data_IF_166101945856
#
_entry.id   IF_166101945856
#
_cell.length_a   1.000
_cell.length_b   1.000
_cell.length_c   1.000
_cell.angle_alpha   90.00
_cell.angle_beta   90.00
_cell.angle_gamma   90.00
#
_symmetry.space_group_name_H-M   'P 1'
#
loop_
_entity.id
_entity.type
_entity.pdbx_description
1 polymer ?
#
# COMPACT_ATOMS: atom_id res chain seq x y z
N UNK A 1 32.54 2.61 -28.92
CA UNK A 1 32.12 1.57 -29.11
C UNK A 1 31.55 0.54 -27.82
N UNK A 2 30.22 1.18 -26.67
CA UNK A 2 30.15 0.34 -25.56
C UNK A 2 28.99 -0.21 -26.25
N UNK A 3 28.98 -1.64 -25.69
CA UNK A 3 27.81 -3.34 -26.36
C UNK A 3 26.50 -2.30 -25.18
N UNK A 4 25.45 -1.70 -25.82
CA UNK A 4 24.45 -1.92 -24.92
C UNK A 4 23.43 -3.01 -25.08
N UNK A 5 23.58 -3.95 -24.02
CA UNK A 5 22.70 -5.32 -24.18
C UNK A 5 21.21 -4.85 -23.77
N UNK A 6 20.73 -4.92 -25.46
CA UNK A 6 19.03 -4.46 -24.99
C UNK A 6 18.12 -5.30 -24.07
N UNK A 7 17.87 -4.55 -22.98
CA UNK A 7 16.95 -4.60 -21.55
C UNK A 7 16.04 -5.77 -21.61
N UNK A 8 15.53 -5.89 -22.56
CA UNK A 8 14.67 -7.15 -23.82
C UNK A 8 15.24 -8.63 -23.63
N UNK A 9 16.62 -8.72 -23.35
CA UNK A 9 17.39 -9.58 -23.00
C UNK A 9 16.99 -10.42 -21.68
N UNK A 10 16.82 -9.43 -20.75
CA UNK A 10 16.62 -10.10 -19.49
C UNK A 10 15.34 -10.19 -18.85
N UNK A 11 14.59 -9.89 -19.74
CA UNK A 11 13.17 -9.84 -19.68
C UNK A 11 12.46 -11.72 -19.98
N UNK A 12 12.90 -11.82 -20.91
CA UNK A 12 12.89 -13.10 -21.91
C UNK A 12 13.25 -14.29 -20.94
N UNK A 13 14.52 -13.89 -20.40
CA UNK A 13 15.32 -14.92 -19.70
C UNK A 13 14.52 -15.01 -18.21
N UNK A 14 14.03 -14.12 -17.40
CA UNK A 14 13.13 -14.40 -16.49
C UNK A 14 11.48 -15.22 -16.66
N UNK A 15 11.06 -15.14 -17.62
CA UNK A 15 10.17 -16.28 -18.17
C UNK A 15 10.58 -17.19 -18.55
N UNK A 16 11.30 -17.63 -19.33
CA UNK A 16 11.83 -19.26 -19.91
C UNK A 16 11.80 -20.07 -18.74
N UNK A 17 12.12 -19.87 -17.49
CA UNK A 17 12.35 -20.82 -16.67
C UNK A 17 11.19 -21.41 -15.96
N UNK A 18 10.04 -20.60 -16.21
CA UNK A 18 8.41 -21.11 -15.17
C UNK A 18 7.79 -22.24 -16.18
N UNK A 19 8.07 -22.58 -17.24
CA UNK A 19 7.64 -23.55 -18.36
C UNK A 19 7.76 -25.07 -18.14
N UNK A 20 8.71 -25.50 -17.34
CA UNK A 20 8.50 -27.02 -16.96
C UNK A 20 8.90 -27.41 -15.34
N UNK A 21 7.79 -27.93 -15.13
CA UNK A 21 7.55 -29.55 -14.32
C UNK A 21 6.23 -29.14 -13.45
N UNK A 22 4.94 -29.15 -13.81
CA UNK A 22 4.16 -29.56 -13.34
C UNK A 22 3.96 -31.40 -13.17
N UNK A 23 4.63 -31.93 -12.72
CA UNK A 23 4.03 -33.15 -12.11
C UNK A 23 2.54 -33.96 -11.99
N UNK A 24 1.69 -34.34 -12.48
CA UNK A 24 0.40 -34.11 -12.26
C UNK A 24 0.95 -35.65 -11.10
N UNK A 25 0.51 -35.19 -10.01
CA UNK A 25 0.62 -36.48 -8.85
C UNK A 25 -0.99 -36.95 -9.58
N UNK A 26 -0.95 -38.34 -8.90
CA UNK A 26 -1.92 -39.23 -8.87
C UNK A 26 -3.05 -39.22 -7.46
N UNK A 27 -4.45 -38.88 -8.48
CA UNK A 27 -5.34 -39.29 -7.15
C UNK A 27 -5.18 -39.99 -6.05
N UNK A 28 -4.77 -41.02 -6.25
CA UNK A 28 -4.07 -41.93 -4.76
C UNK A 28 -3.40 -40.66 -4.42
N UNK A 29 -1.46 -40.67 -5.06
CA UNK A 29 -0.61 -39.57 -4.28
C UNK A 29 -1.49 -38.60 -3.47
N UNK A 30 -2.52 -37.96 -3.91
CA UNK A 30 -3.13 -36.71 -3.16
C UNK A 30 -4.00 -37.28 -1.76
N UNK A 31 -4.47 -38.61 -2.17
CA UNK A 31 -5.74 -38.87 -0.81
C UNK A 31 -4.57 -39.16 0.20
N UNK A 32 -3.19 -39.85 -0.31
CA UNK A 32 -2.76 -40.59 0.74
C UNK A 32 -2.05 -39.41 1.39
N UNK A 33 -1.75 -38.47 0.96
CA UNK A 33 -0.88 -36.97 1.39
C UNK A 33 -1.92 -36.49 2.21
N UNK A 34 -3.22 -36.21 1.99
CA UNK A 34 -4.44 -35.80 2.71
C UNK A 34 -4.70 -36.52 3.75
N UNK A 35 -4.53 -37.44 3.58
CA UNK A 35 -4.83 -38.56 5.04
C UNK A 35 -3.71 -38.51 5.82
N UNK A 36 -2.53 -38.09 5.69
CA UNK A 36 -1.20 -38.05 6.52
C UNK A 36 -1.37 -36.54 7.21
N UNK A 37 -2.03 -35.59 6.02
CA UNK A 37 -2.08 -34.15 7.03
C UNK A 37 -2.93 -34.51 8.20
N UNK A 38 -4.30 -35.33 7.79
CA UNK A 38 -5.30 -34.98 8.75
C UNK A 38 -4.93 -35.87 9.89
N UNK A 39 -4.01 -36.64 9.76
CA UNK A 39 -3.53 -37.16 10.76
C UNK A 39 -2.83 -36.39 11.59
N UNK A 40 -1.89 -35.48 11.44
CA UNK A 40 -1.14 -35.18 11.82
C UNK A 40 -1.81 -33.66 12.23
N UNK A 41 -2.64 -33.11 11.81
CA UNK A 41 -3.45 -32.17 12.49
C UNK A 41 -4.62 -33.07 14.24
N UNK A 42 -4.84 -34.23 13.69
CA UNK A 42 -5.47 -34.53 14.90
C UNK A 42 -4.82 -35.13 16.20
N UNK A 43 -3.50 -35.42 15.99
CA UNK A 43 -2.83 -35.69 17.01
C UNK A 43 -1.99 -34.42 17.17
N UNK A 44 -2.08 -33.13 16.30
CA UNK A 44 -1.53 -31.55 17.23
C UNK A 44 -2.96 -31.26 18.15
N UNK A 45 -4.19 -31.60 17.60
CA UNK A 45 -5.36 -31.14 18.33
C UNK A 45 -5.37 -31.91 19.79
N UNK A 46 -5.22 -33.08 19.70
CA UNK A 46 -4.57 -34.02 20.91
C UNK A 46 -3.70 -32.99 21.83
N UNK A 47 -2.85 -32.74 21.34
CA UNK A 47 -1.91 -32.19 21.75
C UNK A 47 -2.48 -31.00 22.48
N UNK A 48 -2.69 -30.00 21.61
CA UNK A 48 -3.30 -28.81 22.03
C UNK A 48 -4.32 -29.28 23.42
N UNK A 49 -5.38 -30.09 23.42
CA UNK A 49 -6.82 -30.21 24.27
C UNK A 49 -6.19 -31.04 25.97
N UNK A 50 -5.12 -31.79 25.54
CA UNK A 50 -4.12 -32.00 26.69
C UNK A 50 -3.72 -31.03 27.55
N UNK A 51 -3.17 -29.90 26.42
CA UNK A 51 -2.48 -28.42 26.85
C UNK A 51 -3.38 -28.06 27.68
N UNK A 52 -4.51 -27.70 27.04
CA UNK A 52 -6.20 -27.07 27.80
C UNK A 52 -6.34 -27.82 29.09
N UNK A 53 -6.42 -29.03 29.27
CA UNK A 53 -6.75 -29.14 30.28
C UNK A 53 -5.83 -28.92 31.38
N UNK A 54 -4.54 -29.48 30.91
CA UNK A 54 -3.73 -28.85 31.88
C UNK A 54 -3.64 -27.54 32.91
N UNK A 55 -3.65 -26.73 31.92
CA UNK A 55 -4.21 -24.90 32.15
C UNK A 55 -4.79 -25.35 33.05
N UNK A 56 -5.84 -25.71 32.57
CA UNK A 56 -7.39 -25.53 33.19
C UNK A 56 -7.37 -26.14 34.80
N UNK A 57 -6.60 -27.44 34.65
CA UNK A 57 -6.02 -28.25 35.65
C UNK A 57 -5.29 -27.57 37.01
N UNK A 58 -4.36 -26.43 36.37
CA UNK A 58 -3.27 -25.87 37.39
C UNK A 58 -4.57 -24.49 37.83
N UNK A 59 -5.28 -23.83 36.64
CA UNK A 59 -6.18 -22.82 36.96
C UNK A 59 -6.85 -23.28 38.33
N UNK A 60 -7.46 -24.17 38.71
CA UNK A 60 -8.46 -25.12 39.76
C UNK A 60 -7.90 -25.03 41.01
N UNK A 61 -6.31 -25.89 40.59
CA UNK A 61 -5.67 -25.73 41.95
C UNK A 61 -5.08 -24.27 42.47
N UNK A 62 -5.02 -23.35 41.68
CA UNK A 62 -4.71 -21.81 42.07
C UNK A 62 -6.18 -21.32 42.50
N UNK A 63 -7.65 -21.58 42.48
CA UNK A 63 -8.31 -21.20 43.28
C UNK A 63 -8.64 -21.67 44.28
N UNK A 64 -8.52 -23.21 44.63
CA UNK A 64 -8.66 -23.93 46.17
C UNK A 64 -7.09 -23.51 46.98
N UNK A 65 -6.15 -23.01 46.26
CA UNK A 65 -5.03 -21.87 47.33
C UNK A 65 -5.54 -20.80 47.64
N UNK A 66 -6.73 -20.03 47.06
CA UNK A 66 -6.49 -18.69 47.55
C UNK A 66 -7.47 -18.49 47.91
N UNK A 67 -7.98 -19.46 49.07
CA UNK A 67 -9.05 -18.75 49.94
C UNK A 67 -8.54 -19.01 51.14
N UNK A 68 -7.29 -19.46 51.66
CA UNK A 68 -6.78 -19.24 53.48
C UNK A 68 -5.34 -18.47 53.47
N UNK A 69 -5.38 -17.82 52.06
CA UNK A 69 -4.06 -16.94 52.76
C UNK A 69 -4.54 -15.20 52.54
N UNK A 70 -5.26 -14.72 52.83
CA UNK A 70 -5.23 -12.95 52.89
C UNK A 70 -4.76 -12.34 54.14
N UNK A 71 -3.52 -12.79 54.11
CA UNK A 71 -2.51 -11.84 55.28
C UNK A 71 -1.17 -12.09 54.99
N UNK A 72 -0.43 -11.40 54.32
CA UNK A 72 1.08 -10.82 54.72
C UNK A 72 1.82 -11.45 53.28
N UNK A 73 2.59 -10.12 53.17
CA UNK A 73 3.41 -10.20 51.40
C UNK A 73 2.87 -9.73 50.27
N UNK A 74 2.93 -8.95 50.29
CA UNK A 74 2.84 -7.81 48.70
C UNK A 74 4.54 -7.99 48.65
N UNK A 75 4.52 -8.89 47.51
CA UNK A 75 5.77 -8.68 46.55
C UNK A 75 5.92 -10.05 45.34
N UNK A 76 4.66 -10.19 45.01
CA UNK A 76 4.68 -10.80 43.70
C UNK A 76 4.93 -9.67 42.09
N UNK A 77 5.46 -9.29 41.49
CA UNK A 77 5.68 -9.01 40.16
C UNK A 77 4.64 -9.15 39.70
N UNK A 78 3.24 -8.27 39.62
CA UNK A 78 2.09 -7.90 38.78
C UNK A 78 2.79 -7.97 36.97
N UNK A 79 3.14 -8.28 36.15
CA UNK A 79 3.16 -7.99 35.12
C UNK A 79 2.67 -6.70 34.93
N UNK A 80 3.09 -5.57 34.68
CA UNK A 80 2.38 -4.79 34.84
C UNK A 80 2.74 -4.13 33.43
N UNK A 81 1.82 -3.94 32.52
CA UNK A 81 1.46 -3.49 31.57
C UNK A 81 2.61 -2.53 31.14
N UNK A 82 3.28 -1.83 29.86
CA UNK A 82 4.60 -1.12 29.58
C UNK A 82 3.49 0.42 30.45
N UNK A 83 2.41 0.64 30.86
CA UNK A 83 1.73 1.62 30.99
C UNK A 83 0.82 1.14 32.41
N UNK A 84 1.18 0.00 33.17
CA UNK A 84 0.34 -0.21 35.00
C UNK A 84 -0.77 -0.35 34.49
N UNK A 85 -1.46 -0.91 33.37
CA UNK A 85 -2.53 -1.26 33.04
C UNK A 85 -2.52 -2.59 33.32
N UNK A 86 -4.10 -3.54 33.19
CA UNK A 86 -3.75 -4.84 32.75
C UNK A 86 -3.28 -5.63 31.51
N UNK A 87 -2.90 -6.31 30.79
CA UNK A 87 -2.45 -7.06 30.17
C UNK A 87 -3.04 -6.72 28.77
N UNK A 88 -4.49 -6.89 28.94
CA UNK A 88 -5.45 -6.48 27.67
C UNK A 88 -5.78 -5.41 27.63
N UNK A 89 -5.02 -3.95 28.53
CA UNK A 89 -5.29 -2.45 28.30
C UNK A 89 -3.48 -2.47 27.73
N UNK A 90 -2.77 -3.20 27.56
CA UNK A 90 -1.90 -2.56 26.92
C UNK A 90 -1.83 -2.36 25.38
N UNK A 91 -1.46 -1.27 24.48
CA UNK A 91 -1.39 -1.42 23.21
C UNK A 91 -0.36 -2.39 22.36
N UNK A 92 -0.80 -2.64 21.56
CA UNK A 92 0.21 -3.50 20.41
C UNK A 92 1.22 -2.48 19.75
N UNK A 93 2.62 -2.53 20.22
CA UNK A 93 3.15 -1.73 19.22
C UNK A 93 4.41 -2.86 18.65
N UNK A 94 4.58 -1.93 17.01
CA UNK A 94 5.80 -2.36 16.22
C UNK A 94 6.63 -1.22 15.68
N UNK A 95 7.66 -1.91 15.06
CA UNK A 95 8.79 -0.79 14.74
C UNK A 95 9.05 -1.35 13.23
N UNK A 96 9.22 -0.28 11.98
CA UNK A 96 9.60 -0.48 11.15
C UNK A 96 10.53 0.09 10.69
N UNK A 97 12.13 -0.63 10.63
CA UNK A 97 12.87 0.19 9.71
C UNK A 97 12.81 -0.19 8.07
N UNK A 98 12.51 0.60 7.17
CA UNK A 98 13.31 0.66 6.11
C UNK A 98 14.02 1.45 5.76
N UNK A 99 15.05 1.00 5.57
CA UNK A 99 16.32 1.56 4.65
C UNK A 99 16.94 0.75 3.26
N UNK A 100 17.73 1.82 2.58
CA UNK A 100 18.36 1.69 0.83
C UNK A 100 19.32 1.89 0.83
N UNK A 101 20.14 1.36 -0.44
CA UNK A 101 21.20 1.94 -1.13
C UNK A 101 20.12 2.23 -2.70
N UNK A 102 20.46 3.39 -3.04
CA UNK A 102 20.08 4.06 -4.55
C UNK A 102 21.28 3.84 -4.84
N UNK A 103 21.35 4.01 -6.22
CA UNK A 103 22.26 4.62 -7.54
C UNK A 103 21.73 4.48 -8.75
N UNK A 104 22.08 5.64 -9.49
CA UNK A 104 21.28 5.81 -10.71
C UNK A 104 22.64 6.79 -11.63
N UNK A 105 22.24 6.46 -12.83
CA UNK A 105 23.28 7.34 -13.82
C UNK A 105 22.91 8.99 -13.83
N UNK A 106 22.01 9.45 -13.35
CA UNK A 106 21.47 10.84 -12.82
C UNK A 106 22.00 11.34 -11.57
N UNK A 107 22.86 12.49 -11.61
CA UNK A 107 23.01 13.34 -10.03
C UNK A 107 22.08 13.48 -9.03
N UNK A 108 22.34 13.58 -7.87
CA UNK A 108 20.93 14.12 -7.34
C UNK A 108 20.52 15.01 -7.58
N UNK A 109 21.11 16.20 -7.67
CA UNK A 109 20.05 17.54 -8.35
C UNK A 109 19.17 17.40 -9.90
N UNK A 110 19.70 16.34 -10.69
CA UNK A 110 18.74 16.09 -11.96
C UNK A 110 17.67 15.01 -11.20
N UNK A 111 17.94 14.17 -10.02
CA UNK A 111 17.19 13.65 -9.54
C UNK A 111 15.93 14.43 -8.86
N UNK A 112 16.34 15.50 -7.94
CA UNK A 112 15.57 16.37 -7.54
C UNK A 112 14.93 17.43 -8.44
N UNK A 113 14.98 17.41 -9.30
CA UNK A 113 14.35 18.32 -10.40
C UNK A 113 13.63 17.56 -11.32
N UNK A 114 13.33 16.33 -10.87
CA UNK A 114 12.83 15.13 -12.52
C UNK A 114 11.54 15.27 -11.90
N UNK A 115 10.27 16.29 -12.37
CA UNK A 115 8.75 15.96 -12.52
C UNK A 115 8.94 15.45 -13.76
N UNK A 116 7.62 14.97 -14.25
CA UNK A 116 6.88 14.29 -14.78
C UNK A 116 6.59 15.30 -16.14
N UNK A 117 6.40 15.82 -16.87
CA UNK A 117 5.84 16.68 -17.77
C UNK A 117 4.75 16.47 -17.99
N UNK A 118 3.93 17.27 -17.78
CA UNK A 118 1.89 17.97 -17.94
C UNK A 118 1.53 17.09 -16.65
N UNK A 119 2.15 16.78 -15.85
CA UNK A 119 1.55 16.01 -14.32
C UNK A 119 1.95 16.61 -12.95
N UNK A 120 3.55 16.37 -12.79
CA UNK A 120 3.65 17.01 -11.60
C UNK A 120 5.35 17.48 -11.79
N UNK A 121 5.72 19.11 -11.34
CA UNK A 121 6.73 19.24 -11.36
C UNK A 121 7.44 19.04 -9.96
N UNK A 122 6.98 18.00 -8.71
CA UNK A 122 8.15 17.16 -7.88
C UNK A 122 9.22 16.47 -8.25
N UNK A 123 10.09 16.30 -7.79
CA UNK A 123 11.37 15.56 -8.46
C UNK A 123 10.94 14.59 -7.55
N UNK A 124 12.43 13.60 -7.20
CA UNK A 124 12.44 12.54 -6.39
C UNK A 124 13.03 12.95 -5.84
N UNK A 125 12.80 12.19 -3.99
CA UNK A 125 13.48 12.73 -2.70
C UNK A 125 14.49 12.00 -2.30
N UNK A 126 14.86 10.88 -3.43
CA UNK A 126 15.97 9.57 -2.91
C UNK A 126 17.58 10.15 -3.53
N UNK A 127 18.06 9.95 -2.68
CA UNK A 127 19.96 10.25 -3.32
C UNK A 127 20.70 8.89 -4.07
N UNK A 128 21.62 9.29 -4.50
CA UNK A 128 22.75 8.38 -4.45
C UNK A 128 23.08 7.39 -3.34
N UNK A 129 23.14 6.72 -2.81
CA UNK A 129 23.92 6.15 -1.75
C UNK A 129 23.14 5.80 -1.20
N UNK A 130 23.13 5.71 0.55
CA UNK A 130 22.31 5.39 1.42
C UNK A 130 22.05 6.50 1.78
N UNK A 131 20.36 5.69 2.09
CA UNK A 131 19.10 6.25 2.72
C UNK A 131 18.42 6.11 3.24
N UNK A 132 17.82 6.39 4.47
CA UNK A 132 16.55 5.99 5.38
C UNK A 132 15.26 6.39 4.98
N UNK A 133 14.38 5.70 4.79
CA UNK A 133 13.45 5.79 4.46
C UNK A 133 12.49 6.07 5.57
N UNK A 134 12.44 5.35 6.42
CA UNK A 134 11.45 5.59 7.39
C UNK A 134 11.86 4.45 8.57
N UNK A 135 11.91 4.99 9.80
CA UNK A 135 11.12 3.86 11.00
C UNK A 135 9.75 4.41 11.79
N UNK A 136 9.12 3.49 11.55
CA UNK A 136 7.36 3.48 11.31
C UNK A 136 7.20 3.09 12.86
N UNK A 137 6.87 3.47 13.72
CA UNK A 137 5.87 3.33 14.54
C UNK A 137 4.49 3.03 14.77
N UNK A 138 4.24 1.87 14.82
CA UNK A 138 2.75 1.29 14.81
C UNK A 138 2.10 0.86 16.50
N UNK A 139 0.83 1.64 16.21
CA UNK A 139 0.60 1.47 17.71
C UNK A 139 -0.93 0.65 17.42
N UNK A 140 -1.41 -0.06 18.12
CA UNK A 140 -2.80 -1.11 17.76
C UNK A 140 -3.20 -0.84 19.44
N UNK A 141 -4.43 -0.95 19.99
CA UNK A 141 -5.38 -0.71 20.88
C UNK A 141 -6.71 -1.13 20.90
N UNK A 142 -7.64 -1.66 21.53
CA UNK A 142 -8.99 -1.90 21.49
C UNK A 142 -8.87 -0.68 22.64
N UNK A 143 -9.34 0.25 22.37
CA UNK A 143 -10.55 1.26 23.47
C UNK A 143 -11.73 0.90 24.24
N UNK A 144 -12.17 0.23 23.57
CA UNK A 144 -13.59 -0.80 24.31
C UNK A 144 -13.68 -1.14 23.42
N UNK A 145 -15.22 -2.34 24.34
CA UNK A 145 -15.65 -3.33 23.21
C UNK A 145 -16.41 -2.94 21.74
N UNK A 146 -16.22 -1.56 21.65
CA UNK A 146 -17.14 -1.06 20.37
C UNK A 146 -15.79 -0.10 19.61
N UNK A 147 -14.81 0.00 19.70
CA UNK A 147 -13.88 0.86 19.62
C UNK A 147 -12.39 0.20 18.94
N UNK A 148 -12.08 0.06 18.14
CA UNK A 148 -10.62 0.37 17.81
C UNK A 148 -9.50 1.15 17.97
N UNK A 149 -8.69 1.77 18.12
CA UNK A 149 -7.87 3.07 17.66
C UNK A 149 -6.21 2.11 17.24
N UNK A 150 -6.33 3.09 16.06
CA UNK A 150 -4.57 2.51 15.66
C UNK A 150 -4.20 3.92 15.05
N UNK A 151 -2.73 4.18 15.33
CA UNK A 151 -1.65 5.16 15.07
C UNK A 151 -0.20 4.22 13.71
N UNK A 152 -0.17 4.83 12.94
CA UNK A 152 1.01 4.79 12.26
C UNK A 152 2.13 6.48 11.94
N UNK A 153 2.79 6.24 13.17
CA UNK A 153 4.11 7.32 13.12
C UNK A 153 5.24 7.12 12.22
N UNK A 154 5.67 7.47 11.28
CA UNK A 154 6.92 7.94 10.94
C UNK A 154 8.14 8.69 10.96
N UNK A 155 9.46 7.90 11.48
CA UNK A 155 10.28 9.35 11.39
C UNK A 155 10.89 8.79 11.01
N UNK A 156 11.75 10.36 9.74
CA UNK A 156 12.33 10.42 8.36
C UNK A 156 13.46 11.88 9.23
N UNK A 157 14.47 11.21 7.85
CA UNK A 157 15.17 12.58 8.25
C UNK A 157 14.68 13.78 8.05
N UNK A 158 13.51 14.08 7.52
CA UNK A 158 12.64 15.49 7.41
C UNK A 158 11.64 15.71 8.43
N UNK A 159 11.86 14.78 9.81
CA UNK A 159 11.11 15.00 11.15
C UNK A 159 9.88 13.90 10.66
N UNK A 160 9.40 13.94 11.79
CA UNK A 160 8.03 13.54 12.64
C UNK A 160 6.79 13.40 12.02
N UNK A 161 5.86 12.87 11.89
CA UNK A 161 4.59 12.76 11.30
C UNK A 161 4.25 11.93 11.30
N UNK A 162 2.37 11.96 12.11
CA UNK A 162 0.95 11.38 11.97
C UNK A 162 1.09 10.79 10.88
N UNK A 163 1.13 9.47 10.17
CA UNK A 163 0.67 9.50 8.59
C UNK A 163 -0.89 8.94 8.85
N UNK A 164 -0.96 7.71 9.90
CA UNK A 164 -2.87 7.70 10.20
C UNK A 164 -2.51 7.60 11.81
N UNK A 165 -3.68 7.87 12.58
CA UNK A 165 -4.28 8.28 13.74
C UNK A 165 -5.74 7.94 13.80
N UNK A 166 -6.55 6.60 13.69
CA UNK A 166 -8.12 6.60 13.55
C UNK A 166 -8.38 5.80 14.76
N UNK A 167 -9.45 5.78 14.81
CA UNK A 167 -10.54 4.56 15.18
C UNK A 167 -11.40 4.27 14.62
N UNK A 168 -12.08 3.24 14.79
CA UNK A 168 -12.96 2.10 13.99
C UNK A 168 -13.37 1.38 14.56
N UNK A 169 -15.31 1.35 14.45
CA UNK A 169 -16.03 0.62 15.01
C UNK A 169 -15.87 -1.06 14.56
N UNK A 170 -15.93 -1.83 15.96
CA UNK A 170 -15.99 -3.26 16.16
C UNK A 170 -17.40 -3.85 15.74
N UNK A 171 -18.69 -3.64 15.98
CA UNK A 171 -19.91 -4.17 16.39
C UNK A 171 -20.56 -3.29 16.15
N UNK A 172 -20.50 -2.53 14.86
CA UNK A 172 -22.14 -2.20 14.09
C UNK A 172 -22.61 -3.30 13.15
N UNK A 173 -24.51 -2.97 13.16
CA UNK A 173 -24.62 -4.34 12.98
C UNK A 173 -25.17 -4.22 11.18
N UNK A 174 -25.33 -5.72 10.47
CA UNK A 174 -25.75 -5.90 9.57
C UNK A 174 -24.12 -5.45 8.28
N UNK A 175 -22.86 -6.07 9.10
CA UNK A 175 -22.02 -5.37 8.44
C UNK A 175 -21.19 -4.10 8.17
N UNK A 176 -22.06 -2.82 8.51
CA UNK A 176 -21.86 -1.76 8.58
C UNK A 176 -20.30 -1.65 9.55
N UNK A 177 -19.73 -0.85 9.34
CA UNK A 177 -18.12 -0.04 9.81
C UNK A 177 -17.96 1.43 9.52
N UNK A 178 -17.66 2.61 10.73
CA UNK A 178 -17.21 3.69 10.67
C UNK A 178 -15.73 3.66 11.25
N UNK A 179 -14.85 4.47 10.33
CA UNK A 179 -13.91 5.06 10.72
C UNK A 179 -13.81 6.37 10.94
N UNK A 180 -12.98 7.28 11.84
CA UNK A 180 -12.71 8.05 11.65
C UNK A 180 -11.69 8.94 12.27
N UNK A 181 -10.93 9.92 11.64
CA UNK A 181 -9.46 10.45 12.33
C UNK A 181 -8.67 10.49 10.95
N UNK A 182 -7.19 10.55 10.84
CA UNK A 182 -6.37 10.02 9.73
C UNK A 182 -5.94 8.46 9.49
N UNK A 183 -6.65 8.75 8.14
CA UNK A 183 -6.04 7.20 7.71
C UNK A 183 -5.63 6.97 5.80
N UNK A 184 -4.96 6.11 5.54
CA UNK A 184 -5.25 6.09 4.47
C UNK A 184 -6.71 5.41 3.60
N UNK A 185 -6.77 6.28 3.13
CA UNK A 185 -7.58 5.94 1.60
C UNK A 185 -8.12 4.72 0.98
N UNK A 186 -9.43 3.99 1.22
CA UNK A 186 -9.59 2.77 0.36
C UNK A 186 -9.97 2.88 -1.19
N UNK A 187 -9.88 4.68 -1.50
CA UNK A 187 -10.00 4.91 -3.11
C UNK A 187 -9.62 3.66 -3.82
N UNK A 188 -7.96 3.57 -3.61
CA UNK A 188 -7.43 2.51 -4.32
C UNK A 188 -6.50 1.53 -3.96
N UNK A 189 -6.01 0.35 -4.64
CA UNK A 189 -5.18 -0.96 -3.75
C UNK A 189 -3.76 -0.13 -3.01
N UNK A 190 -3.30 0.38 -3.58
CA UNK A 190 -1.64 1.19 -3.33
C UNK A 190 -1.72 1.89 -1.82
N UNK A 191 -2.77 2.88 -2.36
CA UNK A 191 -3.19 3.90 -1.30
C UNK A 191 -3.26 3.21 -0.02
N UNK A 192 -4.14 2.00 -0.16
CA UNK A 192 -4.88 1.58 1.48
C UNK A 192 -3.27 0.95 2.06
N UNK A 193 -2.22 0.91 1.65
CA UNK A 193 -0.89 -0.11 1.92
C UNK A 193 0.25 1.38 2.57
N UNK A 194 0.60 0.56 3.29
CA UNK A 194 1.62 1.47 3.85
C UNK A 194 2.81 1.40 2.94
N UNK A 195 3.90 2.06 2.20
CA UNK A 195 4.52 2.21 1.71
C UNK A 195 6.08 0.82 1.47
N UNK A 196 6.38 0.36 3.00
CA UNK A 196 7.02 -0.72 2.93
C UNK A 196 6.03 -2.13 3.26
N UNK A 197 5.07 -2.31 2.56
CA UNK A 197 4.42 -3.63 2.36
C UNK A 197 3.89 -3.52 0.92
N UNK A 198 4.53 -2.67 0.69
CA UNK A 198 4.77 -2.66 -1.36
C UNK A 198 4.83 -3.57 -1.86
N UNK A 199 4.83 -4.43 -2.91
CA UNK A 199 5.22 -5.19 -3.24
C UNK A 199 7.12 -5.25 -4.06
N UNK A 200 7.21 -3.47 -4.71
CA UNK A 200 8.39 -2.59 -5.50
C UNK A 200 8.52 -1.51 -4.43
N UNK A 201 9.81 -1.26 -4.37
CA UNK A 201 10.10 -0.10 -3.08
C UNK A 201 9.30 0.88 -3.71
N UNK A 202 9.35 1.69 -4.67
CA UNK A 202 8.15 2.61 -5.24
C UNK A 202 6.78 2.33 -5.43
N UNK A 203 6.18 3.17 -5.48
CA UNK A 203 5.14 3.50 -5.80
C UNK A 203 4.76 3.66 -7.58
N UNK A 204 3.70 3.21 -7.92
CA UNK A 204 3.42 2.82 -9.72
C UNK A 204 3.37 4.30 -10.13
N UNK A 205 4.10 4.31 -11.17
CA UNK A 205 4.26 6.31 -11.89
C UNK A 205 2.39 6.46 -12.03
N UNK A 206 1.39 5.90 -12.20
CA UNK A 206 0.18 6.74 -12.16
C UNK A 206 0.16 7.34 -11.10
N UNK A 207 0.41 6.98 -9.81
CA UNK A 207 0.30 7.62 -8.39
C UNK A 207 1.45 8.53 -8.43
N UNK A 208 2.44 8.52 -8.72
CA UNK A 208 3.70 9.01 -8.59
C UNK A 208 2.83 10.83 -9.57
N UNK A 209 2.41 10.23 -10.77
CA UNK A 209 1.32 10.97 -11.72
C UNK A 209 0.86 12.14 -10.94
N UNK A 210 -0.28 11.63 -10.57
CA UNK A 210 -1.59 12.03 -10.09
C UNK A 210 -1.47 12.36 -8.61
N UNK A 211 -1.10 11.83 -7.63
CA UNK A 211 -0.92 11.99 -6.15
C UNK A 211 0.30 12.09 -5.56
N UNK A 212 1.32 11.93 -5.94
CA UNK A 212 2.67 12.17 -5.79
C UNK A 212 3.40 10.83 -5.34
N UNK A 213 4.43 11.11 -4.11
CA UNK A 213 5.33 9.76 -4.40
C UNK A 213 5.11 8.99 -3.35
N UNK A 214 4.04 9.57 -2.22
CA UNK A 214 3.19 8.72 -1.35
C UNK A 214 1.86 8.48 -1.88
N UNK A 215 1.19 8.46 -3.07
CA UNK A 215 -0.09 7.94 -3.36
C UNK A 215 -0.68 9.22 -2.72
N UNK A 216 -2.09 9.18 -2.74
CA UNK A 216 -2.56 9.98 -1.71
C UNK A 216 -2.41 10.29 -0.21
N UNK A 217 -1.52 9.73 0.23
CA UNK A 217 -1.16 9.99 1.97
C UNK A 217 -2.14 9.20 2.81
N UNK A 218 -1.70 10.01 4.04
CA UNK A 218 -2.75 9.80 5.29
C UNK A 218 -3.83 10.94 4.83
N UNK A 219 -5.61 10.83 4.68
CA UNK A 219 -6.20 11.86 4.53
C UNK A 219 -7.26 11.87 6.14
N UNK A 220 -7.14 13.35 6.31
CA UNK A 220 -8.13 13.31 7.58
C UNK A 220 -9.85 13.47 7.13
N UNK A 221 -11.00 12.53 7.80
CA UNK A 221 -11.85 12.40 7.68
C UNK A 221 -12.87 11.31 8.31
N UNK A 222 -13.65 10.73 8.07
CA UNK A 222 -14.86 9.60 7.61
C UNK A 222 -14.47 9.07 7.06
N UNK A 223 -14.87 7.81 7.04
CA UNK A 223 -15.12 6.71 6.00
C UNK A 223 -16.09 6.00 6.64
N UNK A 224 -17.15 5.50 5.94
CA UNK A 224 -18.32 4.47 5.97
C UNK A 224 -18.37 3.16 5.13
N UNK A 225 -17.87 2.00 5.61
CA UNK A 225 -17.89 0.80 4.59
C UNK A 225 -19.23 0.28 5.02
N UNK A 226 -19.73 -0.70 3.94
CA UNK A 226 -20.87 -2.06 4.40
C UNK A 226 -20.25 -2.97 3.35
N UNK A 227 -20.35 -4.15 4.46
CA UNK A 227 -20.03 -5.69 3.93
C UNK A 227 -21.14 -6.17 4.07
N UNK A 228 -21.97 -6.15 2.85
CA UNK A 228 -23.50 -7.27 3.14
C UNK A 228 -23.03 -8.99 3.08
N UNK A 229 -23.83 -8.89 3.60
CA UNK A 229 -23.90 -10.96 3.60
C UNK A 229 -24.30 -11.40 2.51
N UNK A 230 -23.50 -11.21 1.09
CA UNK A 230 -24.04 -11.57 -0.12
C UNK A 230 -23.13 -13.16 -0.22
N UNK A 231 -23.57 -13.73 -1.74
CA UNK A 231 -22.76 -15.06 -1.45
C UNK A 231 -21.31 -14.74 -1.84
N UNK A 232 -20.74 -13.70 -2.82
CA UNK A 232 -19.99 -12.56 -3.45
C UNK A 232 -19.27 -11.92 -2.51
N UNK A 233 -17.76 -11.63 -1.79
CA UNK A 233 -17.16 -10.91 -1.00
C UNK A 233 -18.00 -9.22 -2.50
N UNK A 234 -18.41 -8.42 -1.14
CA UNK A 234 -18.43 -7.25 -2.34
C UNK A 234 -18.34 -6.22 -0.58
N UNK A 235 -17.56 -5.16 -0.36
CA UNK A 235 -17.25 -4.20 0.36
C UNK A 235 -17.84 -2.91 -0.69
N UNK A 236 -18.59 -2.14 -0.19
CA UNK A 236 -19.20 -0.33 -0.48
C UNK A 236 -18.72 -0.14 0.25
N UNK A 237 -17.81 1.43 0.01
CA UNK A 237 -17.84 2.66 0.63
C UNK A 237 -17.77 3.86 0.13
N UNK A 238 -18.08 4.59 1.38
CA UNK A 238 -17.75 6.16 0.90
C UNK A 238 -17.12 7.35 2.02
N UNK A 239 -16.30 8.09 1.76
CA UNK A 239 -15.43 8.69 2.10
C UNK A 239 -15.42 9.97 2.31
N UNK A 240 -15.60 11.14 3.19
CA UNK A 240 -15.81 12.50 3.14
C UNK A 240 -14.08 12.88 3.99
N UNK A 241 -13.42 13.70 3.16
CA UNK A 241 -11.75 13.62 3.49
C UNK A 241 -11.62 15.70 3.62
N UNK A 242 -10.62 15.69 4.40
CA UNK A 242 -10.35 17.09 3.93
C UNK A 242 -9.82 17.88 3.29
N UNK A 243 -9.14 16.72 2.02
CA UNK A 243 -8.76 16.81 0.89
C UNK A 243 -7.78 17.74 0.54
N UNK A 244 -6.41 17.48 1.46
CA UNK A 244 -5.08 17.98 1.66
C UNK A 244 -3.85 16.90 0.75
N UNK A 245 -4.17 16.48 -0.23
CA UNK A 245 -3.21 16.19 -1.17
C UNK A 245 -2.91 16.94 -2.09
N UNK A 246 -1.40 17.37 -2.53
CA UNK A 246 -0.94 18.21 -2.88
C UNK A 246 -0.70 18.07 -4.17
N UNK A 247 -1.31 17.31 -4.97
CA UNK A 247 -1.09 17.26 -6.35
C UNK A 247 -2.96 17.09 -7.06
N UNK A 248 -3.38 16.75 -6.19
CA UNK A 248 -5.16 16.68 -6.76
C UNK A 248 -6.20 17.66 -6.08
N UNK A 249 -5.81 18.15 -5.04
CA UNK A 249 -6.43 18.54 -4.19
C UNK A 249 -5.48 20.05 -3.77
N UNK A 250 -5.31 19.84 -2.91
CA UNK A 250 -4.37 21.09 -2.00
C UNK A 250 -5.23 21.75 -0.44
N UNK A 251 -4.55 22.23 0.33
CA UNK A 251 -5.36 22.55 1.41
C UNK A 251 -6.24 23.52 1.20
N UNK A 252 -5.47 24.24 0.56
CA UNK A 252 -6.51 25.63 0.49
C UNK A 252 -7.49 25.75 -0.63
N UNK A 253 -8.18 25.00 -0.91
CA UNK A 253 -8.82 25.03 -1.73
C UNK A 253 -10.26 25.13 -1.57
N UNK A 254 -10.67 24.56 -0.60
CA UNK A 254 -11.97 25.19 0.51
C UNK A 254 -11.92 24.98 1.89
N UNK A 255 -12.31 26.20 2.55
CA UNK A 255 -12.57 25.40 3.73
C UNK A 255 -13.85 24.48 4.51
N UNK A 256 -13.09 23.72 5.45
CA UNK A 256 -13.65 22.39 5.73
C UNK A 256 -13.20 21.27 4.46
N UNK A 257 -14.23 20.10 4.71
CA UNK A 257 -13.90 18.80 4.05
C UNK A 257 -14.37 19.07 2.65
N UNK A 258 -13.48 18.72 1.60
CA UNK A 258 -13.37 19.07 -0.23
C UNK A 258 -13.61 17.93 -0.87
N UNK A 259 -12.99 17.11 -0.08
CA UNK A 259 -12.94 16.00 -1.05
C UNK A 259 -13.57 14.74 -0.81
N UNK A 260 -14.02 13.98 -1.51
CA UNK A 260 -15.09 12.67 -1.19
C UNK A 260 -14.69 11.44 -2.25
N UNK A 261 -15.08 10.29 -1.79
CA UNK A 261 -14.62 9.15 -2.27
C UNK A 261 -15.67 8.03 -2.59
N UNK A 262 -15.86 7.24 -3.39
CA UNK A 262 -16.65 6.04 -3.40
C UNK A 262 -15.82 5.10 -3.95
N UNK A 263 -15.87 3.66 -3.33
CA UNK A 263 -15.65 2.71 -4.11
C UNK A 263 -16.49 1.09 -3.77
N UNK A 264 -16.65 0.47 -5.11
CA UNK A 264 -16.74 -1.14 -4.59
C UNK A 264 -15.69 -1.97 -4.97
N UNK A 265 -15.69 -2.95 -3.86
CA UNK A 265 -14.77 -3.85 -4.02
C UNK A 265 -15.33 -5.03 -4.01
N UNK A 266 -14.73 -5.89 -4.67
CA UNK A 266 -15.35 -7.35 -5.34
C UNK A 266 -14.49 -8.65 -5.45
N UNK A 267 -14.87 -9.66 -4.54
CA UNK A 267 -13.51 -11.22 -5.40
C UNK A 267 -14.77 -12.03 -4.87
N UNK A 268 -14.01 -12.94 -6.04
CA UNK A 268 -14.67 -14.28 -6.22
C UNK A 268 -13.79 -15.60 -6.54
N UNK A 269 -13.74 -16.58 -5.75
CA UNK A 269 -12.36 -17.56 -5.73
C UNK A 269 -12.79 -18.36 -7.37
N UNK A 270 -11.70 -18.26 -8.32
CA UNK A 270 -11.99 -18.92 -9.56
C UNK A 270 -11.68 -20.12 -9.93
N UNK A 271 -11.18 -20.77 -8.46
CA UNK A 271 -10.83 -22.26 -8.38
C UNK A 271 -10.38 -22.17 -7.29
N UNK A 272 -10.65 -23.58 -6.07
CA UNK A 272 -9.60 -24.01 -4.86
C UNK A 272 -8.22 -23.03 -4.74
N UNK A 273 -7.74 -22.49 -5.89
CA UNK A 273 -6.21 -22.10 -5.41
C UNK A 273 -6.03 -20.63 -5.72
N UNK A 274 -6.85 -20.30 -6.75
CA UNK A 274 -7.08 -19.22 -7.11
C UNK A 274 -8.45 -18.09 -6.98
N UNK A 275 -8.32 -16.98 -6.96
CA UNK A 275 -8.97 -16.01 -6.44
C UNK A 275 -9.11 -14.28 -7.35
N UNK A 276 -10.25 -14.08 -7.92
CA UNK A 276 -10.01 -12.50 -8.62
C UNK A 276 -10.81 -11.48 -7.92
N UNK A 277 -10.09 -10.57 -7.80
CA UNK A 277 -11.06 -9.45 -7.13
C UNK A 277 -10.55 -8.08 -8.06
N UNK A 278 -11.60 -7.23 -7.97
CA UNK A 278 -12.37 -6.03 -9.08
C UNK A 278 -12.91 -5.07 -7.77
N UNK A 279 -11.95 -3.29 -8.27
CA UNK A 279 -12.33 -2.85 -7.54
C UNK A 279 -12.73 -1.15 -8.08
N UNK A 280 -13.39 -0.96 -8.81
CA UNK A 280 -14.47 0.48 -8.99
C UNK A 280 -14.16 1.23 -8.02
N UNK A 281 -14.23 2.59 -8.32
CA UNK A 281 -13.41 3.48 -7.31
C UNK A 281 -13.76 5.14 -7.88
N UNK A 282 -13.91 6.02 -7.26
CA UNK A 282 -13.99 7.79 -8.02
C UNK A 282 -13.81 8.43 -6.72
N UNK A 283 -12.68 9.30 -6.77
CA UNK A 283 -12.23 10.15 -5.79
C UNK A 283 -12.31 11.84 -6.22
N UNK A 284 -13.13 12.81 -5.69
CA UNK A 284 -13.28 13.66 -6.55
C UNK A 284 -13.01 15.07 -5.86
N UNK A 285 -13.42 16.36 -6.07
CA UNK A 285 -13.12 17.61 -4.85
C UNK A 285 -12.81 18.77 -5.81
N UNK A 286 -12.54 19.72 -4.65
CA UNK A 286 -11.82 21.19 -4.86
C UNK A 286 -10.83 20.75 -5.29
N UNK A 287 -9.85 21.44 -6.08
CA UNK A 287 -8.54 21.81 -6.55
C UNK A 287 -7.89 23.10 -6.50
N UNK A 288 -7.04 23.32 -5.61
CA UNK A 288 -6.22 24.38 -5.73
C UNK A 288 -4.75 24.19 -5.23
N UNK A 289 -3.73 23.82 -6.56
CA UNK A 289 -2.20 23.63 -5.96
C UNK A 289 -1.49 24.48 -6.96
N UNK A 290 -0.37 24.23 -6.74
CA UNK A 290 1.04 24.73 -7.93
C UNK A 290 1.88 23.51 -7.99
N UNK A 291 1.56 22.19 -8.04
CA UNK A 291 2.48 21.33 -8.51
C UNK A 291 2.62 20.58 -10.01
N UNK A 292 1.64 21.52 -10.52
CA UNK A 292 1.18 20.75 -12.19
C UNK A 292 1.96 21.40 -13.26
N UNK A 293 2.04 22.86 -12.85
CA UNK A 293 2.66 23.91 -13.80
C UNK A 293 3.67 24.50 -13.04
N UNK A 294 5.16 24.74 -13.96
CA UNK A 294 6.05 25.56 -12.90
C UNK A 294 5.40 27.21 -12.87
N UNK A 295 5.52 27.17 -11.57
CA UNK A 295 5.26 29.33 -11.31
C UNK A 295 3.58 29.38 -11.75
N UNK A 296 2.59 28.21 -12.14
CA UNK A 296 1.07 29.12 -11.86
C UNK A 296 0.38 27.87 -10.58
N UNK A 297 -0.68 28.25 -10.13
CA UNK A 297 -1.44 27.33 -8.95
C UNK A 297 -2.71 27.14 -10.36
N UNK A 298 -3.31 25.93 -10.12
CA UNK A 298 -4.26 25.11 -10.66
C UNK A 298 -5.63 25.47 -9.74
N UNK A 299 -6.57 25.86 -10.05
CA UNK A 299 -7.84 26.70 -9.49
C UNK A 299 -9.02 25.87 -9.88
N UNK A 300 -10.00 24.59 -9.42
CA UNK A 300 -10.99 24.16 -10.04
C UNK A 300 -11.65 23.06 -9.25
N UNK A 301 -11.88 22.11 -10.35
CA UNK A 301 -12.33 20.59 -9.35
C UNK A 301 -11.54 19.67 -10.14
N UNK A 302 -11.37 18.55 -9.22
CA UNK A 302 -10.54 17.41 -9.99
C UNK A 302 -11.21 16.22 -9.11
N UNK A 303 -11.42 15.06 -10.62
CA UNK A 303 -12.19 14.01 -10.20
C UNK A 303 -10.90 13.09 -11.07
N UNK A 304 -10.62 11.92 -10.00
CA UNK A 304 -9.83 10.58 -10.19
C UNK A 304 -10.45 9.28 -10.33
N UNK A 305 -10.66 8.89 -11.68
CA UNK A 305 -11.73 7.61 -11.42
C UNK A 305 -10.91 6.58 -11.35
N UNK A 306 -10.46 5.25 -10.03
CA UNK A 306 -9.69 4.10 -10.56
C UNK A 306 -10.56 2.90 -10.87
N UNK A 307 -9.93 1.82 -11.35
CA UNK A 307 -10.23 0.32 -11.23
C UNK A 307 -8.51 -0.15 -10.95
N UNK A 308 -9.28 -0.95 -10.09
CA UNK A 308 -7.94 -2.07 -9.86
C UNK A 308 -8.69 -3.29 -9.87
N UNK A 309 -8.04 -4.56 -10.52
CA UNK A 309 -7.93 -5.35 -10.54
C UNK A 309 -6.52 -6.61 -10.30
N UNK A 310 -7.01 -7.14 -9.27
CA UNK A 310 -6.00 -8.43 -8.67
C UNK A 310 -6.21 -10.06 -9.08
N UNK A 311 -5.43 -10.85 -9.64
CA UNK A 311 -5.83 -11.83 -9.60
C UNK A 311 -4.54 -12.84 -8.59
N UNK A 312 -4.63 -13.42 -7.70
CA UNK A 312 -3.96 -14.32 -6.91
C UNK A 312 -3.95 -15.95 -7.21
N UNK A 313 -3.07 -16.60 -7.21
CA UNK A 313 -3.19 -17.89 -7.68
C UNK A 313 -1.87 -18.20 -6.38
N UNK A 314 -2.45 -19.74 -5.62
CA UNK A 314 -1.78 -20.10 -4.43
C UNK A 314 -1.95 -21.50 -4.01
N UNK A 315 -1.21 -22.29 -5.31
CA UNK A 315 -1.31 -23.76 -5.30
C UNK A 315 -0.67 -23.89 -3.96
N UNK A 316 0.08 -23.62 -3.14
CA UNK A 316 0.17 -24.26 -1.51
C UNK A 316 0.75 -23.01 -0.26
N UNK A 317 1.08 -23.13 0.36
CA UNK A 317 1.44 -22.21 1.59
C UNK A 317 2.41 -21.21 1.49
N UNK A 318 3.56 -21.97 0.27
CA UNK A 318 4.89 -21.15 0.29
C UNK A 318 4.87 -20.99 -1.04
N UNK A 319 3.72 -21.22 -1.93
CA UNK A 319 3.96 -20.43 -3.16
C UNK A 319 2.74 -19.67 -3.61
N UNK A 320 3.18 -18.13 -4.71
CA UNK A 320 2.21 -17.37 -5.05
C UNK A 320 2.44 -16.81 -5.78
N UNK A 321 1.73 -16.57 -7.05
CA UNK A 321 1.73 -15.33 -7.80
C UNK A 321 0.63 -14.62 -8.01
N UNK A 322 0.34 -13.19 -8.07
CA UNK A 322 0.00 -12.40 -8.02
C UNK A 322 0.58 -11.47 -8.94
N UNK A 323 -0.56 -11.33 -9.64
CA UNK A 323 -0.80 -10.63 -10.88
C UNK A 323 -1.88 -9.62 -10.68
N UNK A 324 -1.09 -7.77 -10.94
CA UNK A 324 -2.29 -6.93 -9.96
C UNK A 324 -2.14 -5.51 -11.14
N UNK A 325 -2.94 -4.92 -11.44
CA UNK A 325 -3.17 -3.55 -12.32
C UNK A 325 -4.57 -2.97 -11.62
N UNK A 326 -3.56 -1.34 -11.70
CA UNK A 326 -4.76 -0.30 -11.63
C UNK A 326 -4.54 0.70 -12.61
N UNK A 327 -5.75 1.09 -13.09
CA UNK A 327 -5.45 2.07 -14.06
C UNK A 327 -6.80 3.32 -13.77
N UNK A 328 -6.07 4.62 -13.46
CA UNK A 328 -6.30 5.69 -12.93
C UNK A 328 -6.85 6.81 -14.31
N UNK A 329 -7.42 7.30 -14.24
CA UNK A 329 -8.10 8.43 -15.12
C UNK A 329 -8.42 10.06 -14.46
N UNK A 330 -7.62 10.97 -14.74
CA UNK A 330 -7.89 12.28 -13.88
C UNK A 330 -8.39 13.24 -14.79
N UNK A 331 -9.69 13.52 -14.35
CA UNK A 331 -10.67 14.64 -15.28
C UNK A 331 -10.04 16.08 -14.14
N UNK A 332 -9.77 16.90 -14.59
CA UNK A 332 -9.77 18.68 -14.09
C UNK A 332 -10.05 19.16 -14.80
N UNK A 333 -11.14 20.33 -14.36
CA UNK A 333 -11.29 21.53 -15.09
C UNK A 333 -11.17 22.95 -14.23
N UNK A 334 -10.81 23.95 -14.60
CA UNK A 334 -10.83 25.26 -13.88
C UNK A 334 -10.08 26.30 -14.48
N UNK A 335 -8.90 27.05 -13.83
CA UNK A 335 -8.29 27.92 -14.43
C UNK A 335 -7.02 27.80 -13.58
N UNK A 336 -5.92 28.75 -14.85
CA UNK A 336 -4.43 28.68 -14.04
C UNK A 336 -4.20 30.25 -13.24
N UNK A 337 -3.72 30.34 -11.91
CA UNK A 337 -4.05 31.56 -11.72
C UNK A 337 -2.23 31.85 -11.61
N UNK A 338 -2.13 33.12 -11.35
CA UNK A 338 -0.55 33.82 -10.97
C UNK A 338 -0.61 33.67 -9.60
N UNK A 339 0.24 33.05 -9.03
CA UNK A 339 0.14 33.14 -7.50
C UNK A 339 1.02 33.85 -6.62
N UNK A 340 1.10 35.02 -7.51
CA UNK A 340 1.57 36.78 -7.11
C UNK A 340 0.14 37.51 -6.63
N UNK A 341 -0.71 37.41 -8.27
CA UNK A 341 -1.59 38.83 -8.51
C UNK A 341 -3.08 38.05 -7.95
N UNK A 342 -3.12 36.58 -7.98
CA UNK A 342 -4.00 35.78 -8.19
C UNK A 342 -4.83 36.07 -9.26
N UNK A 343 -4.14 36.57 -10.42
CA UNK A 343 -5.24 36.69 -11.62
C UNK A 343 -5.41 35.48 -12.61
N UNK A 344 -6.85 35.42 -12.86
CA UNK A 344 -6.54 34.35 -13.81
C UNK A 344 -5.83 34.48 -15.42
N UNK A 345 -4.78 33.16 -15.78
CA UNK A 345 -3.90 33.07 -17.03
C UNK A 345 -4.72 32.23 -17.87
N UNK A 346 -5.30 31.56 -17.78
CA UNK A 346 -5.98 30.44 -18.46
C UNK A 346 -6.38 29.69 -18.25
N UNK A 347 -7.70 29.25 -18.47
CA UNK A 347 -8.95 28.27 -18.60
C UNK A 347 -7.95 27.48 -18.65
N UNK A 348 -8.35 26.38 -17.54
CA UNK A 348 -7.16 24.37 -17.46
C UNK A 348 -8.69 23.89 -18.09
N UNK A 349 -8.30 22.66 -19.15
CA UNK A 349 -8.82 21.33 -19.41
C UNK A 349 -8.22 20.13 -19.14
N UNK A 350 -8.03 18.99 -18.42
CA UNK A 350 -7.01 17.73 -18.12
C UNK A 350 -8.19 16.61 -18.64
N UNK A 351 -7.71 15.95 -19.06
CA UNK A 351 -7.87 14.62 -19.11
C UNK A 351 -6.85 13.73 -19.59
N UNK A 352 -6.77 12.90 -18.73
CA UNK A 352 -4.98 12.63 -18.47
C UNK A 352 -5.32 10.93 -17.76
N UNK A 353 -4.67 9.70 -18.20
CA UNK A 353 -4.57 8.20 -17.77
C UNK A 353 -3.09 8.20 -17.51
N UNK A 354 -3.50 6.78 -16.86
CA UNK A 354 -2.08 5.39 -16.64
C UNK A 354 -2.78 4.77 -15.70
N UNK A 355 -1.70 4.02 -16.10
CA UNK A 355 -2.21 2.40 -15.57
C UNK A 355 -0.55 2.10 -15.07
N UNK A 356 -0.98 0.78 -14.48
CA UNK A 356 0.35 0.03 -14.03
C UNK A 356 -0.33 -1.23 -14.46
N UNK A 357 0.76 -2.59 -14.41
CA UNK A 357 0.74 -3.94 -14.46
C UNK A 357 1.80 -4.62 -14.12
N UNK A 358 1.90 -4.91 -12.80
CA UNK A 358 2.69 -5.97 -12.03
C UNK A 358 2.45 -7.38 -11.87
N UNK A 359 3.41 -8.35 -12.04
CA UNK A 359 3.61 -9.42 -12.03
C UNK A 359 4.33 -9.89 -10.71
N UNK A 360 4.20 -10.88 -9.63
CA UNK A 360 4.95 -11.21 -8.35
C UNK A 360 4.57 -12.54 -8.32
N UNK A 361 5.43 -13.66 -8.18
CA UNK A 361 6.36 -14.60 -8.44
C UNK A 361 6.86 -15.10 -7.11
N UNK A 362 6.23 -15.82 -5.58
CA UNK A 362 6.61 -15.98 -4.36
C UNK A 362 7.27 -17.52 -4.19
N UNK A 363 7.75 -17.84 -3.91
CA UNK A 363 7.83 -19.30 -3.55
C UNK A 363 9.09 -19.23 -2.20
N UNK A 364 8.70 -19.81 -1.11
CA UNK A 364 9.15 -20.05 0.21
C UNK A 364 10.14 -18.78 0.50
N UNK A 365 11.42 -18.53 0.13
CA UNK A 365 11.90 -17.46 0.99
C UNK A 365 12.08 -16.37 -0.15
N UNK A 366 12.12 -16.58 -1.27
CA UNK A 366 12.08 -15.85 -2.49
C UNK A 366 10.94 -15.24 -3.30
N UNK A 367 10.80 -14.15 -3.65
CA UNK A 367 10.19 -13.31 -4.52
C UNK A 367 10.92 -12.88 -6.10
N UNK A 368 10.17 -12.98 -6.88
CA UNK A 368 10.38 -11.91 -8.15
C UNK A 368 9.47 -11.49 -8.64
N UNK A 369 9.47 -10.03 -9.03
CA UNK A 369 8.78 -9.05 -9.36
C UNK A 369 8.87 -8.65 -10.92
N UNK A 370 7.85 -8.28 -11.58
CA UNK A 370 8.10 -7.49 -12.51
C UNK A 370 6.97 -6.65 -12.69
N UNK A 371 7.57 -4.88 -13.27
CA UNK A 371 6.06 -4.30 -13.55
C UNK A 371 7.06 -3.30 -14.24
N UNK A 372 5.49 -2.68 -15.27
CA UNK A 372 4.94 -1.73 -16.18
C UNK A 372 4.42 -0.63 -15.36
N UNK A 373 4.63 0.44 -15.92
CA UNK A 373 4.12 1.47 -15.62
C UNK A 373 3.73 2.53 -17.05
N UNK A 374 2.53 3.22 -17.24
CA UNK A 374 2.84 3.94 -18.43
C UNK A 374 1.50 5.00 -18.10
N UNK A 375 1.62 6.38 -19.12
CA UNK A 375 0.62 7.07 -18.64
C UNK A 375 0.06 7.57 -20.27
N UNK A 376 -0.71 8.81 -19.84
CA UNK A 376 -1.41 8.78 -21.03
C UNK A 376 -1.21 7.92 -22.52
N UNK A 377 -1.94 6.46 -22.23
CA UNK A 377 -2.28 5.65 -23.16
C UNK A 377 -3.50 5.85 -23.88
N UNK A 378 -4.72 6.47 -23.33
CA UNK A 378 -6.09 6.59 -23.90
C UNK A 378 -7.00 7.58 -24.26
N UNK A 379 -6.44 8.38 -22.94
CA UNK A 379 -6.29 9.90 -22.93
C UNK A 379 -5.13 10.89 -22.46
N UNK A 380 -5.07 11.69 -23.71
CA UNK A 380 -3.91 12.69 -23.24
C UNK A 380 -4.67 14.55 -23.34
N UNK A 381 -5.34 14.62 -22.86
CA UNK A 381 -5.44 16.41 -22.89
C UNK A 381 -5.30 17.17 -22.11
N UNK A 382 -4.64 18.16 -22.29
CA UNK A 382 -4.07 18.98 -21.57
C UNK A 382 -4.18 20.49 -22.01
N UNK A 383 -5.34 21.24 -22.17
CA UNK A 383 -5.80 22.26 -23.01
C UNK A 383 -5.96 23.44 -21.93
N UNK A 384 -4.70 24.92 -22.45
CA UNK A 384 -4.95 25.97 -21.94
C UNK A 384 -5.57 27.06 -22.96
N UNK A 385 -6.66 27.55 -22.23
CA UNK A 385 -7.94 28.49 -23.22
C UNK A 385 -8.10 27.71 -24.74
N UNK A 386 -8.36 26.87 -24.30
CA UNK A 386 -8.98 25.85 -25.89
C UNK A 386 -7.74 25.44 -26.61
N UNK A 387 -6.36 25.48 -26.26
CA UNK A 387 -5.23 25.24 -27.05
C UNK A 387 -4.62 24.31 -26.40
N UNK A 388 -4.35 22.61 -26.66
CA UNK A 388 -3.82 21.86 -26.58
C UNK A 388 -2.32 21.60 -26.43
N UNK A 389 -2.08 21.73 -25.11
CA UNK A 389 -0.86 21.48 -25.09
C UNK A 389 0.05 19.71 -24.83
N UNK A 390 1.08 19.67 -25.45
CA UNK A 390 1.73 18.72 -26.03
C UNK A 390 2.95 18.15 -25.25
N UNK A 391 3.25 17.50 -24.73
CA UNK A 391 3.90 16.77 -23.88
C UNK A 391 4.60 15.77 -24.44
N UNK A 392 6.08 16.07 -24.73
CA UNK A 392 7.19 15.08 -25.61
C UNK A 392 7.04 13.76 -25.06
N UNK A 393 6.79 12.66 -26.02
CA UNK A 393 6.81 11.30 -25.73
C UNK A 393 5.43 10.33 -24.86
N UNK A 394 5.61 9.30 -24.80
CA UNK A 394 4.53 8.46 -23.55
C UNK A 394 5.18 8.36 -22.38
N UNK A 395 5.29 9.04 -21.29
CA UNK A 395 6.01 8.18 -20.03
C UNK A 395 5.97 7.01 -19.29
N UNK A 396 6.70 6.06 -19.27
CA UNK A 396 6.67 4.87 -18.95
C UNK A 396 7.96 4.07 -17.87
N UNK A 397 7.39 3.74 -17.90
CA UNK A 397 8.82 2.53 -16.80
C UNK A 397 8.60 1.05 -16.58
N UNK A 398 9.74 1.00 -16.86
CA UNK A 398 9.97 -0.79 -16.26
C UNK A 398 10.90 -1.00 -15.59
N UNK A 399 10.36 -2.20 -14.31
CA UNK A 399 11.21 -1.84 -13.17
C UNK A 399 10.85 -3.49 -12.96
N UNK A 400 12.53 -4.76 -12.46
CA UNK A 400 12.19 -6.01 -12.06
C UNK A 400 12.85 -5.78 -10.68
N UNK A 401 12.32 -6.53 -10.05
CA UNK A 401 12.68 -6.75 -8.31
C UNK A 401 13.17 -9.03 -8.51
N UNK A 402 13.56 -8.75 -7.62
CA UNK A 402 14.40 -10.44 -6.45
C UNK A 402 14.25 -9.89 -5.16
N UNK A 403 13.27 -10.77 -4.59
CA UNK A 403 13.41 -10.28 -2.58
C UNK A 403 13.61 -11.80 -2.31
N UNK A 404 13.95 -11.58 -1.06
CA UNK A 404 14.76 -12.80 -0.22
C UNK A 404 14.32 -12.35 1.13
N UNK A 405 13.69 -13.12 1.68
CA UNK A 405 12.92 -13.03 3.22
C UNK A 405 13.49 -14.15 4.02
N UNK A 406 14.38 -13.88 4.57
CA UNK A 406 15.12 -14.93 5.72
C UNK A 406 13.82 -15.13 6.53
N UNK A 407 13.00 -14.56 7.38
CA UNK A 407 12.36 -14.52 7.89
C UNK A 407 11.04 -13.76 7.70
N UNK A 408 9.73 -13.65 8.30
CA UNK A 408 8.99 -12.80 8.05
C UNK A 408 8.80 -11.23 8.71
N UNK A 409 10.46 -11.21 9.62
CA UNK A 409 10.22 -9.75 10.01
C UNK A 409 11.83 -9.32 9.14
N UNK A 410 11.80 -10.03 8.61
CA UNK A 410 13.01 -9.04 7.74
C UNK A 410 13.09 -9.47 5.96
N UNK A 411 13.01 -8.22 5.37
CA UNK A 411 13.39 -8.02 3.58
C UNK A 411 14.15 -7.79 3.29
N UNK A 412 14.96 -8.58 1.99
CA UNK A 412 16.48 -7.76 1.57
C UNK A 412 15.44 -7.80 0.09
N UNK A 413 15.56 -6.55 -0.61
CA UNK A 413 15.03 -6.60 -1.81
C UNK A 413 16.21 -5.97 -3.02
N UNK A 414 16.24 -6.48 -3.97
CA UNK A 414 17.35 -5.53 -5.21
C UNK A 414 15.73 -5.22 -6.44
N UNK A 415 15.83 -4.12 -6.83
CA UNK A 415 15.23 -3.81 -7.59
C UNK A 415 16.19 -2.76 -8.86
N UNK A 416 15.63 -2.98 -10.01
CA UNK A 416 16.07 -2.25 -10.78
C UNK A 416 15.25 -1.84 -12.16
N UNK A 417 15.37 -0.35 -12.41
CA UNK A 417 14.09 0.12 -13.26
C UNK A 417 14.87 1.17 -14.29
N UNK A 418 14.12 1.08 -15.27
CA UNK A 418 14.44 1.97 -16.86
C UNK A 418 13.11 2.93 -17.03
N UNK A 419 13.58 4.17 -15.88
CA UNK A 419 12.66 5.40 -16.29
C UNK A 419 12.33 6.19 -17.05
N UNK A 420 12.02 6.34 -18.21
CA UNK A 420 11.13 7.64 -19.21
C UNK A 420 10.22 8.00 -18.98
N UNK A 421 9.61 8.19 -17.35
CA UNK A 421 9.22 9.00 -17.03
C UNK A 421 9.08 10.68 -17.38
N UNK A 422 10.41 11.24 -17.30
CA UNK A 422 10.63 12.22 -18.23
C UNK A 422 10.94 12.15 -19.61
N UNK A 423 10.63 12.06 -20.90
CA UNK A 423 10.83 11.39 -22.20
C UNK A 423 11.46 12.73 -22.74
N UNK A 424 11.10 14.17 -22.53
CA UNK A 424 12.34 15.09 -23.03
C UNK A 424 13.76 15.13 -22.27
N UNK A 425 14.02 14.31 -21.28
CA UNK A 425 15.23 14.14 -20.10
C UNK A 425 15.87 13.39 -20.37
N UNK A 426 16.71 13.49 -19.27
CA UNK A 426 17.65 12.14 -19.74
C UNK A 426 16.80 10.88 -18.93
N UNK A 427 17.17 9.27 -19.71
CA UNK A 427 16.57 8.32 -18.89
C UNK A 427 17.12 8.01 -17.92
N UNK A 428 16.79 8.04 -16.73
CA UNK A 428 16.87 7.31 -15.14
C UNK A 428 16.82 6.20 -15.05
N UNK A 429 18.34 5.10 -15.61
CA UNK A 429 18.27 3.95 -14.96
C UNK A 429 18.95 3.67 -13.82
N UNK A 430 18.18 3.05 -12.47
CA UNK A 430 18.19 2.91 -11.09
C UNK A 430 18.49 1.30 -10.72
N UNK A 431 19.26 1.38 -9.85
CA UNK A 431 19.28 -0.03 -9.10
C UNK A 431 19.00 0.30 -7.46
N UNK A 432 18.17 -0.09 -6.92
CA UNK A 432 17.52 0.02 -5.68
C UNK A 432 17.91 -1.49 -4.77
N UNK A 433 18.97 -1.74 -3.23
CA UNK A 433 19.11 -2.59 -2.80
C UNK A 433 18.24 -1.88 -1.38
N UNK A 434 17.09 -2.64 -1.20
CA UNK A 434 16.50 -2.44 0.43
C UNK A 434 16.43 -3.03 1.48
N UNK A 435 16.45 -2.84 2.38
CA UNK A 435 16.45 -3.53 3.68
C UNK A 435 15.02 -2.79 4.89
N UNK A 436 14.30 -4.14 4.56
CA UNK A 436 13.42 -4.16 5.75
C UNK A 436 13.45 -4.62 6.97
N UNK A 437 13.08 -4.17 8.03
CA UNK A 437 13.00 -5.12 9.56
C UNK A 437 11.90 -4.65 10.27
N UNK A 438 11.32 -5.71 10.57
CA UNK A 438 10.26 -5.32 11.48
C UNK A 438 10.42 -6.33 13.29
N UNK A 439 9.88 -5.34 13.84
CA UNK A 439 9.77 -5.54 15.62
C UNK A 439 8.37 -5.72 16.16
N UNK A 440 8.15 -6.73 16.85
CA UNK A 440 6.54 -6.42 17.45
C UNK A 440 5.57 -7.27 16.55
N UNK A 441 4.39 -6.95 16.87
CA UNK A 441 2.90 -7.21 16.22
C UNK A 441 2.90 -6.59 14.96
N UNK A 442 3.11 -6.66 14.16
CA UNK A 442 2.00 -5.96 12.86
C UNK A 442 1.25 -6.27 12.35
N UNK A 443 0.26 -5.90 12.41
CA UNK A 443 -0.95 -6.74 11.83
C UNK A 443 -0.80 -6.77 10.13
N UNK A 444 -1.11 -7.85 9.83
CA UNK A 444 -1.22 -8.28 8.36
C UNK A 444 -2.17 -6.93 7.62
N UNK A 445 -1.19 -6.25 6.40
CA UNK A 445 -1.99 -5.98 5.13
C UNK A 445 -2.80 -6.76 4.86
N UNK A 446 -3.75 -5.80 4.72
CA UNK A 446 -5.15 -6.38 4.19
C UNK A 446 -5.13 -6.84 2.34
N UNK A 447 -5.40 -8.42 2.43
CA UNK A 447 -5.40 -8.73 0.86
C UNK A 447 -5.86 -7.56 -0.54
#
# INVERSE_FOLDING_TARGET
MKAVIPFWGIFMLVFGFVTATAFAQTQDERLNTLEETVKKQEKTIEDQQQSIDALKKNAVKQEDQGVTQAAKDSSSPKASGLFGGSAFTNPNISLVLDTFYYTSNLSNDELANRGIPGFTTQGLDQRNGFNLDSAELFIFSPVDPYLNLYSNIPFTEKGVSIEEAYVVTTDLPEGWQLKGGKFKSNFSRLDAQHPHAWDFWDIALPYRAFLGSEGLGGEKGVQLTWLPAWSIYTQIGAEVLQGENDLLFGQDAHDGPHAFAFFVKGSIDTSDYSTFYIGPSVLFGKTDNSNVLPGTEVRGNSALYGMEAVWKWKPASREALTIQSEYLLLTQSGNTIDPTTHAIIDSLRRRQDGFYIQAIYRKNRWGVGARYDALNIFSDTFELSGIQRNFSGTPHRETASLEYNPSEFTRVRLQLAHDLSDPSGRTNNEAILQFNFSIGAHPAHSF
#
